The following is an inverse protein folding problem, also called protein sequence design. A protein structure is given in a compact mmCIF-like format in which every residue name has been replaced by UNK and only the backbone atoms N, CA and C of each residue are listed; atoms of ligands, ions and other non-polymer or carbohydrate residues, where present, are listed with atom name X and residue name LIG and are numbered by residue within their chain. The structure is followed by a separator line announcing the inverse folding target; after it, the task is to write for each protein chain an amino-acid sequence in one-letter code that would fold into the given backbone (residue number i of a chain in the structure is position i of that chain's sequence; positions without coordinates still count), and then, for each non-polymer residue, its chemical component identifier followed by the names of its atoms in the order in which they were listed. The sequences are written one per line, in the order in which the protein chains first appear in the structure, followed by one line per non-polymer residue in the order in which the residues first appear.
data_IF_929952619739
#
_entry.id   IF_929952619739
#
_cell.length_a   1.000
_cell.length_b   1.000
_cell.length_c   1.000
_cell.angle_alpha   90.00
_cell.angle_beta   90.00
_cell.angle_gamma   90.00
#
_symmetry.space_group_name_H-M   'P 1'
#
loop_
_entity.id
_entity.type
_entity.pdbx_description
1 polymer ?
#
# COMPACT_ATOMS: atom_id res chain seq x y z
N UNK A 1 19.06 -16.75 -6.87
CA UNK A 1 19.88 -15.12 -7.36
C UNK A 1 20.79 -15.08 -5.78
N UNK A 2 21.93 -14.06 -6.34
CA UNK A 2 23.15 -14.40 -5.44
C UNK A 2 23.15 -12.52 -5.22
N UNK A 3 23.04 -12.35 -3.64
CA UNK A 3 22.72 -10.86 -3.41
C UNK A 3 24.34 -10.32 -3.14
N UNK A 4 24.71 -9.61 -3.84
CA UNK A 4 25.92 -8.44 -3.45
C UNK A 4 25.69 -7.40 -2.38
N UNK A 5 25.87 -8.31 -0.96
CA UNK A 5 26.34 -7.74 0.18
C UNK A 5 27.67 -7.77 0.72
N UNK A 6 28.25 -6.92 1.17
CA UNK A 6 29.77 -7.30 2.13
C UNK A 6 29.31 -8.05 2.94
N UNK A 7 30.22 -8.82 3.61
CA UNK A 7 30.62 -9.98 4.42
C UNK A 7 29.67 -11.68 4.41
N UNK A 8 29.16 -11.37 3.16
CA UNK A 8 28.40 -12.98 3.21
C UNK A 8 28.03 -13.70 2.03
N UNK A 9 27.82 -14.50 1.75
CA UNK A 9 27.41 -15.23 0.37
C UNK A 9 25.74 -15.34 0.15
N UNK A 10 24.74 -14.16 0.66
CA UNK A 10 23.46 -14.50 0.49
C UNK A 10 22.88 -14.82 -0.58
N UNK A 11 21.88 -15.63 -0.60
CA UNK A 11 20.99 -16.17 -1.68
C UNK A 11 19.50 -15.68 -1.76
N UNK A 12 18.57 -15.60 -2.43
CA UNK A 12 17.24 -15.89 -2.88
C UNK A 12 17.28 -16.97 -3.51
N UNK A 13 16.86 -18.02 -3.44
CA UNK A 13 16.56 -19.50 -3.70
C UNK A 13 15.07 -20.43 -3.52
N UNK A 14 15.35 -21.19 -4.10
CA UNK A 14 14.12 -21.82 -4.27
C UNK A 14 14.27 -22.83 -2.96
N UNK A 15 13.28 -23.25 -2.15
CA UNK A 15 13.64 -24.70 -1.49
C UNK A 15 12.74 -26.27 -1.86
N UNK A 16 12.94 -27.16 -1.53
CA UNK A 16 12.60 -28.51 -1.52
C UNK A 16 11.67 -28.55 0.04
N UNK A 17 11.72 -27.87 1.09
CA UNK A 17 10.87 -27.59 1.53
C UNK A 17 10.27 -26.34 2.32
N UNK A 18 9.29 -26.61 1.47
CA UNK A 18 7.99 -25.17 1.27
C UNK A 18 7.44 -24.97 2.85
N UNK A 19 7.13 -25.64 3.49
CA UNK A 19 7.11 -25.32 5.28
C UNK A 19 7.85 -24.33 6.19
N UNK A 20 9.62 -24.62 5.36
CA UNK A 20 10.06 -23.65 5.74
C UNK A 20 10.39 -21.97 5.58
N UNK A 21 9.54 -21.87 4.44
CA UNK A 21 9.46 -20.52 3.67
C UNK A 21 8.77 -19.50 4.86
N UNK A 22 9.39 -18.44 5.03
CA UNK A 22 8.97 -17.49 5.99
C UNK A 22 9.31 -17.57 7.28
N UNK A 23 10.28 -18.93 7.59
CA UNK A 23 10.83 -19.02 8.58
C UNK A 23 12.63 -18.22 8.99
N UNK A 24 12.57 -18.23 10.04
CA UNK A 24 14.02 -17.41 10.01
C UNK A 24 14.99 -18.64 11.07
N UNK A 25 15.05 -19.57 9.77
CA UNK A 25 15.53 -20.77 9.73
C UNK A 25 16.91 -21.24 8.38
N UNK A 26 17.32 -19.75 8.43
CA UNK A 26 18.96 -19.95 7.39
C UNK A 26 19.70 -18.84 8.17
N UNK A 27 21.10 -19.01 7.72
CA UNK A 27 22.43 -18.21 7.95
C UNK A 27 21.85 -16.60 7.33
N UNK A 28 20.49 -16.27 6.71
CA UNK A 28 20.54 -15.14 5.82
C UNK A 28 20.34 -15.25 4.57
N UNK A 29 19.70 -16.21 4.15
CA UNK A 29 19.73 -16.54 2.92
C UNK A 29 17.82 -16.55 2.77
N UNK A 30 17.17 -16.02 2.23
CA UNK A 30 15.77 -15.58 1.57
C UNK A 30 15.28 -17.25 0.77
N UNK A 31 14.67 -17.98 1.29
CA UNK A 31 13.76 -19.01 0.76
C UNK A 31 12.71 -18.72 0.10
N UNK A 32 12.24 -19.45 -1.08
CA UNK A 32 11.09 -19.25 -2.54
C UNK A 32 10.16 -20.03 -2.21
N UNK A 33 8.98 -20.44 -2.57
CA UNK A 33 8.70 -21.44 -3.21
C UNK A 33 9.36 -21.77 -4.60
N UNK A 34 9.36 -22.92 -5.45
CA UNK A 34 9.60 -23.49 -6.52
C UNK A 34 9.51 -22.73 -7.58
N UNK A 35 8.10 -22.44 -8.25
CA UNK A 35 7.48 -21.83 -9.02
C UNK A 35 7.78 -20.65 -8.54
N UNK A 36 7.96 -19.81 -7.46
CA UNK A 36 7.62 -18.08 -7.19
C UNK A 36 9.09 -17.57 -8.01
N UNK A 37 10.60 -18.83 -7.12
CA UNK A 37 12.08 -18.14 -8.00
C UNK A 37 12.05 -18.66 -8.96
N UNK A 38 11.45 -19.17 -10.07
CA UNK A 38 11.84 -19.12 -11.28
C UNK A 38 10.83 -18.37 -11.86
N UNK A 39 9.93 -17.94 -11.90
CA UNK A 39 8.91 -16.56 -11.96
C UNK A 39 10.02 -15.53 -11.57
N UNK A 40 10.69 -15.56 -10.67
CA UNK A 40 11.11 -13.97 -10.12
C UNK A 40 12.87 -14.10 -11.38
N UNK A 41 13.32 -15.07 -11.11
CA UNK A 41 14.55 -15.12 -11.77
C UNK A 41 14.24 -14.91 -13.15
N UNK A 42 13.42 -15.08 -13.65
CA UNK A 42 12.83 -14.64 -15.52
C UNK A 42 12.76 -13.17 -15.34
N UNK A 43 12.26 -12.43 -14.82
CA UNK A 43 11.82 -11.56 -14.55
C UNK A 43 13.08 -10.13 -13.93
N UNK A 44 13.84 -10.62 -13.08
CA UNK A 44 14.78 -9.70 -12.64
C UNK A 44 16.21 -9.81 -13.53
N UNK A 45 16.44 -9.26 -13.91
CA UNK A 45 18.09 -9.32 -14.61
C UNK A 45 19.27 -9.05 -13.72
N UNK A 46 20.46 -9.57 -14.00
CA UNK A 46 21.24 -8.87 -13.01
C UNK A 46 21.84 -7.75 -13.44
N UNK A 47 22.41 -6.72 -12.05
CA UNK A 47 22.68 -5.56 -11.53
C UNK A 47 21.25 -4.85 -10.79
N UNK A 48 20.26 -5.52 -10.93
CA UNK A 48 19.24 -5.07 -10.34
C UNK A 48 19.41 -4.58 -9.05
N UNK A 49 19.07 -3.49 -8.16
CA UNK A 49 19.46 -2.96 -6.93
C UNK A 49 18.43 -3.69 -6.00
N UNK A 50 18.64 -4.44 -5.02
CA UNK A 50 18.08 -4.78 -3.38
C UNK A 50 18.22 -4.00 -2.19
N UNK A 51 17.04 -3.93 -1.67
CA UNK A 51 17.03 -2.96 -0.90
C UNK A 51 16.90 -4.06 0.09
N UNK A 52 16.92 -4.27 1.57
CA UNK A 52 16.70 -4.57 2.67
C UNK A 52 15.66 -3.53 3.71
N UNK A 53 14.87 -3.69 3.82
CA UNK A 53 14.36 -2.58 4.77
C UNK A 53 13.44 -3.46 6.07
N UNK A 54 12.91 -2.83 7.25
CA UNK A 54 13.32 -3.36 8.71
C UNK A 54 11.67 -2.14 8.69
N UNK A 55 10.84 -2.28 7.68
CA UNK A 55 9.61 -1.86 8.13
C UNK A 55 8.54 -2.83 8.52
N UNK A 56 8.40 -2.83 10.10
CA UNK A 56 7.21 -4.03 10.10
C UNK A 56 5.42 -3.87 10.45
N UNK A 57 5.69 -2.48 10.14
CA UNK A 57 4.32 -1.56 9.65
C UNK A 57 4.16 -1.04 8.22
N UNK A 58 3.84 -1.78 7.06
CA UNK A 58 3.46 -1.10 6.12
C UNK A 58 2.38 -0.92 5.78
N UNK A 59 2.28 0.47 5.29
CA UNK A 59 0.65 0.87 4.65
C UNK A 59 0.88 1.56 3.33
N UNK A 60 -0.02 1.29 2.40
CA UNK A 60 -0.61 2.21 1.15
C UNK A 60 -1.83 2.30 1.35
N UNK A 61 -2.20 3.22 0.16
CA UNK A 61 -3.82 3.54 -0.03
C UNK A 61 -3.44 3.14 -1.84
N UNK A 62 -4.51 2.43 -2.04
CA UNK A 62 -4.70 1.77 -3.79
C UNK A 62 -5.98 2.61 -4.36
N UNK A 63 -6.53 3.02 -4.70
CA UNK A 63 -7.68 3.09 -5.67
C UNK A 63 -8.64 4.08 -4.73
N UNK A 64 -8.10 4.58 -3.68
CA UNK A 64 -8.75 5.05 -2.52
C UNK A 64 -9.14 3.95 -1.06
N UNK A 65 -8.75 2.47 -1.22
CA UNK A 65 -8.55 1.52 -0.64
C UNK A 65 -7.77 1.63 0.32
N UNK A 66 -7.63 1.76 1.66
CA UNK A 66 -6.35 1.68 2.48
C UNK A 66 -5.95 0.64 2.92
N UNK A 67 -4.70 -0.16 2.87
CA UNK A 67 -4.06 -1.63 2.83
C UNK A 67 -2.92 -1.79 4.02
N UNK A 68 -2.97 -2.56 4.92
CA UNK A 68 -2.06 -2.69 5.88
C UNK A 68 -1.31 -3.78 5.55
N UNK A 69 -0.38 -4.38 6.04
CA UNK A 69 0.83 -4.99 6.37
C UNK A 69 1.76 -5.09 7.83
N UNK A 70 1.19 -6.40 8.34
CA UNK A 70 2.11 -6.12 9.64
C UNK A 70 2.71 -7.16 9.66
N UNK A 71 4.39 -7.17 10.16
CA UNK A 71 5.48 -8.39 10.40
C UNK A 71 5.51 -8.25 11.86
N UNK A 72 5.86 -8.87 12.70
CA UNK A 72 6.22 -8.75 14.19
C UNK A 72 8.04 -8.06 14.01
N UNK A 73 7.92 -7.20 15.01
CA UNK A 73 9.43 -6.71 14.88
C UNK A 73 10.25 -7.60 15.57
N UNK A 74 11.37 -8.15 15.32
CA UNK A 74 12.57 -8.83 15.75
C UNK A 74 13.54 -8.20 16.94
N UNK A 75 13.62 -8.16 18.32
CA UNK A 75 14.45 -7.70 18.90
C UNK A 75 16.20 -8.03 18.56
N UNK A 76 16.81 -7.47 19.65
CA UNK A 76 18.38 -7.72 19.68
C UNK A 76 18.73 -9.32 19.45
N UNK A 77 17.86 -9.74 20.24
CA UNK A 77 17.62 -11.60 20.41
C UNK A 77 17.22 -12.50 19.60
N UNK A 78 16.51 -11.65 18.22
CA UNK A 78 15.52 -12.28 17.48
C UNK A 78 14.34 -13.04 17.59
N UNK A 79 13.84 -12.13 18.76
CA UNK A 79 12.61 -12.75 19.13
C UNK A 79 11.07 -11.82 18.79
N UNK A 80 10.35 -12.08 18.08
CA UNK A 80 9.39 -11.43 18.14
C UNK A 80 8.54 -10.36 19.11
N UNK A 81 8.47 -9.40 18.75
CA UNK A 81 8.22 -8.71 19.85
C UNK A 81 6.80 -8.36 19.27
N UNK A 82 5.62 -7.55 20.44
CA UNK A 82 4.81 -6.77 19.89
C UNK A 82 4.78 -5.35 18.93
N UNK A 83 3.81 -5.19 17.77
CA UNK A 83 4.10 -3.98 16.96
C UNK A 83 3.76 -2.90 18.20
N UNK A 84 4.19 -2.21 18.19
CA UNK A 84 3.64 -0.45 19.02
C UNK A 84 2.50 0.22 18.27
N UNK A 85 1.44 0.83 18.63
CA UNK A 85 0.66 1.18 18.71
C UNK A 85 0.55 2.41 18.27
N UNK A 86 1.89 3.51 18.79
CA UNK A 86 2.29 4.79 18.44
C UNK A 86 2.99 4.68 16.84
N UNK A 87 3.66 3.19 16.75
CA UNK A 87 3.72 3.11 15.37
C UNK A 87 2.99 3.35 14.21
N UNK A 88 2.23 1.89 14.50
CA UNK A 88 1.00 2.46 13.32
C UNK A 88 0.01 3.63 13.10
N UNK A 89 -0.14 4.55 14.33
CA UNK A 89 -0.78 5.57 14.48
C UNK A 89 0.36 6.53 13.34
N UNK A 90 1.81 6.98 13.65
CA UNK A 90 2.42 7.57 12.73
C UNK A 90 2.23 7.34 11.75
N UNK A 91 2.51 5.68 11.30
CA UNK A 91 1.85 5.35 9.53
C UNK A 91 1.10 5.84 9.25
N UNK A 92 -0.05 5.94 9.80
CA UNK A 92 -1.40 5.97 9.69
C UNK A 92 -1.63 7.91 8.85
N UNK A 93 -1.44 8.52 10.32
CA UNK A 93 -1.13 9.60 9.57
C UNK A 93 -0.24 10.18 8.82
N UNK A 94 0.89 9.66 8.37
CA UNK A 94 1.70 9.95 7.70
C UNK A 94 1.06 9.57 5.65
N UNK A 95 0.36 8.54 6.00
CA UNK A 95 -0.20 8.13 5.02
C UNK A 95 -1.52 8.78 4.24
N UNK A 96 -2.18 9.25 5.30
CA UNK A 96 -3.51 10.32 5.24
C UNK A 96 -3.39 11.82 5.06
N UNK A 97 -2.51 11.92 6.08
CA UNK A 97 -2.53 13.31 5.67
C UNK A 97 -3.57 14.04 5.87
N UNK A 98 -4.17 14.76 5.26
CA UNK A 98 -5.38 15.48 4.51
C UNK A 98 -6.37 14.80 4.48
N UNK A 99 -6.33 13.61 3.59
CA UNK A 99 -7.75 12.40 3.16
C UNK A 99 -8.45 12.22 4.30
N UNK A 100 -9.86 12.47 4.11
CA UNK A 100 -10.87 11.31 4.82
C UNK A 100 -11.25 10.49 4.35
N UNK A 101 -10.84 8.97 5.50
CA UNK A 101 -10.50 8.09 5.40
C UNK A 101 -11.28 6.98 6.61
N UNK A 102 -12.53 6.65 6.27
CA UNK A 102 -13.27 5.81 6.99
C UNK A 102 -12.10 4.66 7.52
N UNK A 103 -11.82 4.57 8.88
CA UNK A 103 -10.84 2.88 8.85
C UNK A 103 -11.67 1.86 9.78
N UNK A 104 -11.73 0.75 9.31
CA UNK A 104 -12.17 -0.59 10.34
C UNK A 104 -10.96 -1.19 11.49
N UNK A 105 -10.80 -0.19 12.55
CA UNK A 105 -10.45 -0.74 13.61
C UNK A 105 -10.41 -1.81 14.06
N UNK A 106 -10.81 -2.45 13.79
CA UNK A 106 -11.54 -4.27 14.10
C UNK A 106 -10.52 -4.88 13.34
N UNK A 107 -10.67 -4.70 12.29
CA UNK A 107 -9.79 -5.65 11.34
C UNK A 107 -7.97 -5.02 11.85
N UNK A 108 -7.81 -3.67 11.85
CA UNK A 108 -6.77 -2.78 12.12
C UNK A 108 -6.08 -3.41 13.28
N UNK A 109 -6.57 -3.64 14.31
CA UNK A 109 -6.08 -4.16 15.64
C UNK A 109 -5.92 -5.35 15.69
N UNK A 110 -6.92 -6.32 14.71
CA UNK A 110 -6.73 -7.46 14.82
C UNK A 110 -5.09 -8.33 14.00
N UNK A 111 -5.13 -7.08 12.79
CA UNK A 111 -3.77 -7.18 12.15
C UNK A 111 -2.33 -6.99 12.28
N UNK A 112 -2.70 -6.46 13.58
CA UNK A 112 -1.51 -5.21 14.51
C UNK A 112 -1.72 -6.49 15.83
N UNK A 113 -1.84 -7.51 16.09
CA UNK A 113 -2.11 -8.49 17.11
C UNK A 113 -1.62 -9.69 16.86
N UNK A 114 -2.07 -10.27 15.56
CA UNK A 114 -1.22 -11.36 14.66
C UNK A 114 -0.63 -11.35 13.66
N UNK A 115 -0.08 -10.15 13.25
CA UNK A 115 1.38 -9.88 12.62
C UNK A 115 1.67 -10.88 11.66
N UNK A 116 1.10 -11.09 10.49
CA UNK A 116 0.73 -12.66 9.81
C UNK A 116 1.68 -11.92 8.69
N UNK A 117 1.91 -11.05 8.40
CA UNK A 117 2.73 -10.26 7.51
C UNK A 117 1.37 -10.49 6.06
N UNK A 118 -0.01 -10.47 6.10
CA UNK A 118 -0.74 -10.55 5.02
C UNK A 118 -1.27 -9.19 4.46
N UNK A 119 -1.59 -8.45 3.96
CA UNK A 119 -1.79 -7.51 3.37
C UNK A 119 -3.64 -7.86 3.57
N UNK A 120 -4.24 -6.48 4.38
CA UNK A 120 -5.54 -6.60 4.47
C UNK A 120 -6.17 -5.61 4.64
N UNK A 121 -7.26 -5.01 4.35
CA UNK A 121 -7.55 -3.97 3.58
C UNK A 121 -8.20 -3.07 5.19
N UNK A 122 -8.15 -2.49 5.23
CA UNK A 122 -8.67 -1.57 6.75
C UNK A 122 -9.47 -0.33 7.04
N UNK A 123 -9.40 0.41 5.16
CA UNK A 123 -9.99 1.59 4.99
C UNK A 123 -10.18 2.22 4.10
N UNK A 124 -11.34 2.66 3.77
CA UNK A 124 -11.78 3.41 2.45
C UNK A 124 -11.73 5.16 2.29
N UNK A 125 -11.34 5.96 1.41
CA UNK A 125 -11.20 7.15 1.29
C UNK A 125 -12.52 7.44 1.31
N UNK A 126 -13.35 8.73 1.66
CA UNK A 126 -14.42 9.19 1.21
C UNK A 126 -14.39 10.15 0.16
N UNK A 127 -15.05 9.78 -0.62
CA UNK A 127 -14.93 10.50 -2.16
C UNK A 127 -15.57 11.68 -1.56
N UNK A 128 -14.96 13.09 -1.94
CA UNK A 128 -15.13 14.18 -1.82
C UNK A 128 -15.94 14.65 -3.04
N UNK A 129 -17.40 14.47 -2.73
CA UNK A 129 -18.51 15.17 -3.52
C UNK A 129 -18.10 16.33 -4.74
N UNK A 130 -17.75 15.77 -5.17
CA UNK A 130 -17.64 17.43 -6.72
C UNK A 130 -18.74 18.33 -6.24
N UNK A 131 -18.07 19.35 -5.89
CA UNK A 131 -19.78 20.36 -6.10
C UNK A 131 -20.46 20.00 -7.44
N UNK A 132 -21.35 20.01 -7.74
CA UNK A 132 -22.16 20.21 -9.01
C UNK A 132 -21.93 20.97 -10.07
N UNK A 133 -21.72 20.91 -11.02
CA UNK A 133 -21.40 22.87 -11.63
C UNK A 133 -22.41 23.21 -11.92
N UNK A 134 -22.31 24.55 -10.83
CA UNK A 134 -23.75 25.50 -11.24
C UNK A 134 -23.42 26.16 -12.23
N UNK A 135 -24.71 25.59 -13.15
CA UNK A 135 -25.38 25.80 -14.39
C UNK A 135 -25.56 27.27 -14.27
N UNK A 136 -24.82 28.15 -14.82
CA UNK A 136 -25.10 29.25 -14.71
C UNK A 136 -24.96 29.81 -16.10
N UNK A 137 -26.63 29.12 -16.70
CA UNK A 137 -26.55 29.97 -17.84
C UNK A 137 -28.30 30.18 -18.00
N UNK A 138 -28.52 31.03 -17.17
CA UNK A 138 -30.32 31.82 -16.59
C UNK A 138 -29.70 33.34 -17.67
N UNK A 139 -30.27 33.70 -18.57
CA UNK A 139 -31.27 34.95 -18.75
C UNK A 139 -30.05 35.90 -19.86
N UNK A 140 -29.96 35.41 -21.07
CA UNK A 140 -30.19 36.32 -22.25
C UNK A 140 -31.63 36.86 -22.10
N UNK A 141 -32.31 38.06 -21.94
CA UNK A 141 -33.55 38.47 -22.35
C UNK A 141 -33.89 38.80 -23.58
N UNK A 142 -34.11 38.02 -24.66
CA UNK A 142 -35.51 37.98 -25.79
C UNK A 142 -35.55 39.83 -25.97
N UNK A 143 -34.84 40.94 -26.64
CA UNK A 143 -35.76 42.34 -26.45
C UNK A 143 -36.13 41.69 -28.39
N UNK A 144 -37.59 42.08 -28.12
CA UNK A 144 -38.42 41.78 -29.41
C UNK A 144 -38.20 43.39 -30.74
N UNK A 145 -37.86 43.15 -31.38
CA UNK A 145 -37.33 43.93 -32.53
C UNK A 145 -39.09 44.52 -33.03
N UNK A 146 -39.17 45.53 -33.12
CA UNK A 146 -40.10 46.64 -33.15
C UNK A 146 -39.84 46.69 -34.30
N UNK A 147 -40.71 46.59 -35.69
CA UNK A 147 -41.07 46.91 -36.75
C UNK A 147 -42.18 48.02 -37.05
N UNK A 148 -41.30 49.04 -37.68
CA UNK A 148 -42.00 50.17 -38.10
C UNK A 148 -43.24 49.96 -39.22
N UNK A 149 -44.48 51.03 -39.22
CA UNK A 149 -45.28 50.52 -40.26
C UNK A 149 -44.82 51.45 -41.30
N UNK A 150 -45.03 50.75 -42.75
CA UNK A 150 -44.92 51.40 -44.26
C UNK A 150 -46.02 52.11 -44.23
N UNK A 151 -45.68 53.46 -44.43
CA UNK A 151 -46.94 54.16 -44.69
C UNK A 151 -46.64 54.99 -46.60
N UNK A 152 -47.64 53.99 -47.50
CA UNK A 152 -47.99 54.71 -48.78
C UNK A 152 -48.62 54.04 -49.39
#
# INVERSE_FOLDING_TARGET
MRLSIPGGAYLIHGTNNPDAVGMAVTHGCLRMYPEDIATLFERVPVGTKVTLIDEPVKMTKIDGEVWLEVHPPIDDQGRAVAVSLDLFEARLDALLGESEVVINWDIALEALRDARGIPVMIGLELLSEEPAPTDSNQSESNQGDVVPPVNG
#
